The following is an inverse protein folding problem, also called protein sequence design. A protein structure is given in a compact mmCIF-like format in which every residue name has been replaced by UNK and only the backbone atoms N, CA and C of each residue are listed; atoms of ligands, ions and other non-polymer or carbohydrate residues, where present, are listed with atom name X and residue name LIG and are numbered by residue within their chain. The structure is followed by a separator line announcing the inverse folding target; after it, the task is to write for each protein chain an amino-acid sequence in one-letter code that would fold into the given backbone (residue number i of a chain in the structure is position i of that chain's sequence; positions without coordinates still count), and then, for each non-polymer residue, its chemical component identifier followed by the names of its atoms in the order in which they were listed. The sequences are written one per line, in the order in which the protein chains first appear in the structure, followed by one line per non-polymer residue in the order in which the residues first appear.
data_IF_509807397114
#
_entry.id   IF_509807397114
#
_cell.length_a   1.000
_cell.length_b   1.000
_cell.length_c   1.000
_cell.angle_alpha   90.00
_cell.angle_beta   90.00
_cell.angle_gamma   90.00
#
_symmetry.space_group_name_H-M   'P 1'
#
loop_
_entity.id
_entity.type
_entity.pdbx_description
1 polymer ?
#
# COMPACT_ATOMS: atom_id res chain seq x y z
N UNK A 1 5.75 -18.76 18.66
CA UNK A 1 7.39 -18.64 18.38
C UNK A 1 6.76 -17.01 17.95
N UNK A 2 7.38 -16.37 18.80
CA UNK A 2 7.05 -14.35 18.41
C UNK A 2 8.79 -13.99 17.55
N UNK A 3 7.99 -14.25 15.89
CA UNK A 3 9.19 -13.41 15.12
C UNK A 3 8.72 -12.32 15.46
N UNK A 4 9.93 -11.45 15.81
CA UNK A 4 10.06 -9.74 15.61
C UNK A 4 9.62 -9.23 14.24
N UNK A 5 9.01 -8.36 14.02
CA UNK A 5 9.00 -7.69 12.13
C UNK A 5 10.20 -6.82 11.98
N UNK A 6 11.13 -6.73 13.34
CA UNK A 6 12.61 -6.54 12.81
C UNK A 6 13.50 -7.64 12.40
N UNK A 7 13.27 -9.02 11.83
CA UNK A 7 14.27 -9.77 11.20
C UNK A 7 14.93 -9.35 9.78
N UNK A 8 14.24 -8.94 9.08
CA UNK A 8 14.33 -8.48 7.65
C UNK A 8 14.45 -7.00 7.10
N UNK A 9 15.98 -6.59 7.67
CA UNK A 9 15.64 -4.91 7.20
C UNK A 9 15.94 -4.30 5.79
N UNK A 10 16.05 -5.43 4.92
CA UNK A 10 16.84 -5.23 3.73
C UNK A 10 15.14 -5.69 3.28
N UNK A 11 14.20 -6.56 3.32
CA UNK A 11 13.09 -6.91 2.79
C UNK A 11 12.38 -5.60 2.99
N UNK A 12 12.10 -4.91 4.11
CA UNK A 12 11.46 -3.85 4.35
C UNK A 12 12.14 -2.51 3.38
N UNK A 13 13.18 -2.49 3.58
CA UNK A 13 13.61 -0.98 2.92
C UNK A 13 13.50 -1.34 0.94
N UNK A 14 13.34 -3.13 0.58
CA UNK A 14 13.11 -3.62 -1.02
C UNK A 14 11.64 -2.96 -1.15
N UNK A 15 10.79 -3.20 0.07
CA UNK A 15 8.90 -2.90 -0.55
C UNK A 15 8.98 -1.19 -0.50
N UNK A 16 9.57 -0.91 0.51
CA UNK A 16 9.40 0.39 0.83
C UNK A 16 10.17 1.65 -0.36
N UNK A 17 11.49 1.03 -0.83
CA UNK A 17 11.94 1.64 -2.59
C UNK A 17 11.16 1.28 -3.08
N UNK A 18 10.08 0.44 -3.47
CA UNK A 18 9.19 -0.12 -4.58
C UNK A 18 8.30 0.56 -4.35
N UNK A 19 7.82 1.40 -3.36
CA UNK A 19 6.52 1.48 -3.02
C UNK A 19 6.91 3.14 -3.80
N UNK A 20 7.61 3.74 -2.81
CA UNK A 20 8.20 5.25 -2.70
C UNK A 20 8.02 5.07 -4.27
N UNK A 21 9.33 4.56 -5.04
CA UNK A 21 9.58 4.58 -6.61
C UNK A 21 8.26 4.32 -7.86
N UNK A 22 7.53 3.84 -6.92
CA UNK A 22 5.67 3.63 -7.69
C UNK A 22 5.21 4.90 -7.34
N UNK A 23 5.12 6.02 -6.35
CA UNK A 23 4.75 6.89 -6.21
C UNK A 23 5.57 8.33 -6.66
N UNK A 24 6.90 7.73 -7.11
CA UNK A 24 7.78 9.23 -7.53
C UNK A 24 7.76 9.07 -9.36
N UNK A 25 8.09 7.90 -9.51
CA UNK A 25 8.27 7.67 -11.02
C UNK A 25 6.54 8.46 -12.02
N UNK A 26 5.44 8.59 -11.34
CA UNK A 26 4.35 8.96 -11.94
C UNK A 26 4.37 10.30 -11.04
N UNK A 27 4.44 10.63 -10.57
CA UNK A 27 4.64 12.30 -10.72
C UNK A 27 5.68 12.57 -11.74
N UNK A 28 6.35 12.21 -12.69
CA UNK A 28 6.91 12.48 -14.14
C UNK A 28 5.94 12.22 -15.09
N UNK A 29 4.76 11.34 -14.87
CA UNK A 29 3.70 11.66 -15.94
C UNK A 29 2.84 12.44 -16.01
N UNK A 30 2.25 13.65 -16.65
CA UNK A 30 1.90 14.48 -16.50
C UNK A 30 0.29 14.25 -16.83
N UNK A 31 -0.43 12.70 -16.84
CA UNK A 31 -1.85 12.91 -16.68
C UNK A 31 -2.09 11.62 -15.85
N UNK A 32 -1.26 10.79 -15.10
CA UNK A 32 -1.76 9.36 -14.39
C UNK A 32 -0.95 9.74 -12.85
N UNK A 33 -2.16 9.71 -11.97
CA UNK A 33 -1.37 9.56 -11.01
C UNK A 33 -0.93 7.82 -10.15
N UNK A 34 -0.49 7.62 -9.50
CA UNK A 34 0.71 6.35 -8.59
C UNK A 34 -0.74 5.17 -9.40
N UNK A 35 0.03 4.45 -10.39
CA UNK A 35 -0.67 2.79 -9.80
C UNK A 35 -0.25 2.16 -8.26
N UNK A 36 -0.96 2.18 -7.73
CA UNK A 36 -0.25 1.91 -6.46
C UNK A 36 -1.33 0.81 -6.16
N UNK A 37 -1.05 -0.28 -5.45
CA UNK A 37 -2.06 -1.25 -4.38
C UNK A 37 -1.56 -0.59 -2.97
N UNK A 38 -2.67 -0.48 -2.35
CA UNK A 38 -3.13 -0.17 -0.74
C UNK A 38 -3.90 -1.11 -0.21
N UNK A 39 -3.51 -1.22 1.32
CA UNK A 39 -4.33 -2.01 1.94
C UNK A 39 -5.08 -1.48 3.13
N UNK A 40 -6.57 -1.59 2.77
CA UNK A 40 -7.26 -0.75 3.75
C UNK A 40 -7.96 -1.93 5.18
N UNK A 41 -9.07 -1.54 6.17
CA UNK A 41 -9.85 -2.56 6.96
C UNK A 41 -11.20 -1.94 6.84
N UNK A 42 -12.42 -3.02 6.90
CA UNK A 42 -13.63 -2.23 7.01
C UNK A 42 -14.14 -2.63 8.64
N UNK A 43 -15.29 -2.08 8.73
CA UNK A 43 -15.60 -1.82 10.25
C UNK A 43 -15.93 -3.41 11.06
N UNK A 44 -15.05 -4.89 10.47
CA UNK A 44 -15.67 -5.86 10.57
C UNK A 44 -13.69 -6.01 11.02
N UNK A 45 -13.01 -5.17 10.91
CA UNK A 45 -11.64 -5.61 10.87
C UNK A 45 -11.41 -6.39 9.42
N UNK A 46 -12.32 -6.95 8.74
CA UNK A 46 -11.18 -7.63 7.67
C UNK A 46 -10.41 -6.83 6.67
N UNK A 47 -9.62 -7.10 5.62
CA UNK A 47 -8.46 -6.68 4.67
C UNK A 47 -9.04 -6.25 3.52
N UNK A 48 -8.92 -5.21 2.55
CA UNK A 48 -8.70 -5.47 1.40
C UNK A 48 -8.05 -4.80 0.52
N UNK A 49 -7.29 -4.85 -0.42
CA UNK A 49 -6.66 -4.29 -1.60
C UNK A 49 -7.65 -3.38 -2.58
N UNK A 50 -6.83 -2.03 -2.62
CA UNK A 50 -7.65 -1.43 -3.58
C UNK A 50 -5.99 -0.76 -4.70
N UNK A 51 -6.56 -1.37 -5.71
CA UNK A 51 -5.66 -1.07 -6.89
C UNK A 51 -6.44 -0.11 -7.78
N UNK A 52 -5.64 1.14 -8.08
CA UNK A 52 -5.60 2.85 -8.26
C UNK A 52 -5.69 2.64 -9.90
N UNK A 53 -5.21 1.13 -10.32
CA UNK A 53 -4.79 1.96 -12.01
C UNK A 53 -4.28 3.01 -12.67
N UNK A 54 -3.37 3.76 -11.56
CA UNK A 54 -3.44 5.20 -11.88
C UNK A 54 -4.13 6.46 -11.77
N UNK A 55 -5.32 5.93 -11.26
CA UNK A 55 -6.38 7.33 -11.45
C UNK A 55 -7.36 7.09 -10.32
N UNK A 56 -7.43 6.30 -9.67
CA UNK A 56 -8.13 6.35 -8.25
C UNK A 56 -7.36 6.71 -6.92
N UNK A 57 -8.65 7.53 -6.26
CA UNK A 57 -8.58 7.92 -5.08
C UNK A 57 -7.99 7.63 -4.08
N UNK A 58 -6.82 8.05 -3.31
CA UNK A 58 -6.50 7.41 -2.32
C UNK A 58 -6.46 8.00 -1.26
N UNK A 59 -6.60 7.60 0.47
CA UNK A 59 -6.67 7.93 1.57
C UNK A 59 -4.76 9.10 1.86
N UNK A 60 -4.97 9.91 2.22
CA UNK A 60 -4.11 10.88 2.39
C UNK A 60 -2.66 10.06 3.19
N UNK A 61 -3.55 8.97 4.27
CA UNK A 61 -2.90 8.61 5.25
C UNK A 61 -1.97 7.38 4.64
N UNK A 62 -2.38 6.68 3.66
CA UNK A 62 -1.47 5.79 2.89
C UNK A 62 -0.71 6.52 1.67
N UNK A 63 -0.51 8.10 1.61
CA UNK A 63 0.67 8.30 0.84
C UNK A 63 1.51 9.10 1.57
N UNK A 64 0.85 9.62 2.73
CA UNK A 64 2.20 10.08 4.17
C UNK A 64 2.66 9.39 4.67
N UNK A 65 2.16 7.85 4.79
CA UNK A 65 3.22 7.39 5.59
C UNK A 65 3.39 5.70 4.50
N UNK A 66 3.97 5.85 3.67
CA UNK A 66 4.38 4.27 3.42
C UNK A 66 5.24 3.71 3.70
N UNK A 67 5.72 3.96 5.02
CA UNK A 67 6.50 2.77 5.55
C UNK A 67 5.23 1.83 6.89
N UNK A 68 3.97 2.68 7.18
CA UNK A 68 3.42 2.00 7.62
C UNK A 68 2.30 1.31 6.78
N UNK A 69 2.40 1.63 5.20
CA UNK A 69 1.89 0.71 4.43
C UNK A 69 2.46 -0.92 4.53
N UNK A 70 4.22 -0.59 4.24
CA UNK A 70 4.99 -2.22 4.00
C UNK A 70 4.92 -2.47 5.25
N UNK A 71 4.95 -1.78 6.37
CA UNK A 71 4.10 -3.14 7.96
C UNK A 71 3.13 -4.19 7.32
N UNK A 72 2.36 -3.66 7.00
CA UNK A 72 0.99 -4.77 6.50
C UNK A 72 1.47 -5.52 5.75
N UNK A 73 2.01 -4.84 4.74
CA UNK A 73 2.22 -5.62 3.50
C UNK A 73 3.81 -6.82 4.18
N UNK A 74 4.60 -6.68 5.12
CA UNK A 74 5.25 -7.55 5.59
C UNK A 74 4.30 -8.49 6.23
N UNK A 75 3.74 -8.11 7.55
CA UNK A 75 2.88 -8.80 8.27
C UNK A 75 2.00 -9.92 7.55
N UNK A 76 1.27 -9.27 5.93
CA UNK A 76 0.34 -10.46 5.31
C UNK A 76 1.14 -11.45 4.46
N UNK A 77 2.58 -10.78 3.78
CA UNK A 77 3.54 -11.62 3.54
C UNK A 77 3.65 -12.85 4.30
N UNK A 78 4.21 -12.75 5.72
CA UNK A 78 4.65 -14.13 6.50
C UNK A 78 3.21 -14.78 7.03
N UNK A 79 1.82 -14.03 7.22
CA UNK A 79 1.29 -15.24 7.47
C UNK A 79 0.40 -15.61 6.33
N UNK A 80 0.38 -15.09 5.03
CA UNK A 80 0.23 -15.87 3.99
C UNK A 80 1.30 -16.65 2.91
N UNK A 81 2.28 -16.54 3.58
CA UNK A 81 3.63 -16.89 2.28
C UNK A 81 3.12 -16.00 0.84
N UNK A 82 3.24 -15.10 1.11
CA UNK A 82 3.37 -14.51 -0.18
C UNK A 82 3.88 -13.24 -0.34
N UNK A 83 4.43 -13.11 -1.36
CA UNK A 83 5.95 -12.07 -1.72
C UNK A 83 5.38 -10.94 -2.62
N UNK A 84 5.22 -9.52 -2.42
CA UNK A 84 5.06 -8.55 -2.96
C UNK A 84 5.68 -8.18 -3.49
N UNK A 85 7.13 -8.19 -3.90
CA UNK A 85 8.23 -7.88 -4.30
C UNK A 85 8.29 -8.82 -5.70
N UNK A 86 8.17 -10.35 -5.76
CA UNK A 86 8.54 -11.21 -6.23
C UNK A 86 7.15 -10.82 -7.43
N UNK A 87 5.83 -10.74 -6.61
CA UNK A 87 4.79 -10.79 -7.82
C UNK A 87 4.53 -9.64 -7.86
N UNK A 88 4.98 -8.15 -7.76
CA UNK A 88 4.57 -7.12 -8.46
C UNK A 88 3.17 -6.90 -8.05
N UNK A 89 2.31 -7.04 -8.05
CA UNK A 89 1.24 -6.55 -8.61
C UNK A 89 -0.09 -7.67 -7.42
N UNK A 90 -0.88 -7.26 -7.10
CA UNK A 90 -1.94 -8.36 -6.13
C UNK A 90 -2.58 -8.85 -7.09
N UNK A 91 -2.51 -9.80 -7.75
CA UNK A 91 -3.81 -10.19 -9.30
C UNK A 91 -4.82 -10.70 -8.07
N UNK A 92 -4.57 -11.78 -7.39
CA UNK A 92 -5.57 -12.70 -6.81
C UNK A 92 -5.74 -11.94 -5.24
N UNK A 93 -6.32 -10.89 -4.81
CA UNK A 93 -6.61 -10.72 -3.49
C UNK A 93 -6.38 -11.71 -2.45
N UNK A 94 -8.29 -12.53 -3.10
CA UNK A 94 -8.42 -13.45 -2.01
C UNK A 94 -7.13 -14.73 -1.51
N UNK A 95 -6.44 -14.52 -2.32
CA UNK A 95 -4.82 -15.71 -1.89
C UNK A 95 -4.30 -15.26 -0.83
N UNK A 96 -4.63 -13.98 -0.51
CA UNK A 96 -3.75 -13.55 0.87
C UNK A 96 -5.04 -13.25 1.85
N UNK A 97 -6.35 -14.00 1.73
CA UNK A 97 -7.57 -13.21 3.00
C UNK A 97 -8.25 -12.01 2.41
N UNK A 98 -7.73 -11.28 1.54
CA UNK A 98 -7.75 -9.64 1.49
C UNK A 98 -9.01 -9.72 0.30
N UNK A 99 -10.07 -8.88 0.33
CA UNK A 99 -10.99 -8.49 -0.72
C UNK A 99 -10.18 -7.65 -1.61
N UNK A 100 -10.88 -7.65 -3.23
CA UNK A 100 -10.29 -6.91 -3.99
C UNK A 100 -11.32 -6.10 -4.64
N UNK A 101 -10.59 -4.32 -4.87
CA UNK A 101 -10.60 -3.63 -5.37
C UNK A 101 -9.83 -2.83 -6.54
N UNK A 102 -10.70 -2.60 -7.81
CA UNK A 102 -9.99 -1.94 -8.71
C UNK A 102 -10.72 -0.73 -9.05
N UNK A 103 -10.28 0.37 -9.26
CA UNK A 103 -10.37 1.88 -9.92
C UNK A 103 -10.77 1.64 -11.25
N UNK A 104 -10.23 0.86 -12.60
CA UNK A 104 -10.96 0.68 -13.62
C UNK A 104 -11.78 -0.18 -13.67
N UNK A 105 -12.07 -1.31 -12.57
CA UNK A 105 -13.55 -2.12 -13.03
C UNK A 105 -13.19 -2.80 -14.41
N UNK A 106 -14.39 -3.07 -14.86
CA UNK A 106 -14.15 -3.64 -16.44
C UNK A 106 -13.97 -2.35 -17.10
N UNK A 107 -13.59 -1.20 -17.28
CA UNK A 107 -13.28 -0.38 -18.19
C UNK A 107 -12.62 0.74 -17.64
N UNK A 108 -11.17 0.83 -17.62
CA UNK A 108 -10.43 1.74 -17.43
C UNK A 108 -11.05 3.70 -18.00
N UNK A 109 -11.45 4.27 -17.25
CA UNK A 109 -11.50 5.51 -17.37
C UNK A 109 -11.24 6.44 -18.50
N UNK A 110 -9.78 6.08 -18.36
CA UNK A 110 -8.86 7.13 -19.35
C UNK A 110 -8.68 8.38 -18.34
N UNK A 111 -9.45 8.88 -17.58
CA UNK A 111 -9.04 9.95 -16.30
C UNK A 111 -9.66 9.36 -15.15
N UNK A 112 -9.24 10.63 -14.03
CA UNK A 112 -10.17 10.32 -12.57
C UNK A 112 -11.22 11.00 -12.92
N UNK A 113 -12.55 10.46 -11.98
CA UNK A 113 -13.95 11.11 -12.09
C UNK A 113 -13.78 10.95 -10.56
N UNK A 114 -14.56 12.07 -9.98
CA UNK A 114 -14.60 12.34 -8.84
C UNK A 114 -15.82 11.15 -8.37
N UNK A 115 -15.91 10.82 -7.12
CA UNK A 115 -17.01 10.26 -6.98
C UNK A 115 -16.81 8.78 -7.49
N UNK A 116 -16.08 7.94 -8.19
CA UNK A 116 -16.26 7.13 -8.93
C UNK A 116 -15.76 6.17 -8.20
N UNK A 117 -16.31 5.02 -8.14
CA UNK A 117 -16.29 3.58 -7.22
C UNK A 117 -15.04 3.30 -7.73
N UNK A 118 -14.57 2.44 -6.73
CA UNK A 118 -13.18 0.96 -7.01
C UNK A 118 -14.70 -0.02 -6.62
N UNK A 119 -14.18 -0.85 -7.85
CA UNK A 119 -15.12 -2.10 -7.83
C UNK A 119 -14.52 -3.06 -7.99
N UNK A 120 -15.37 -4.19 -6.96
CA UNK A 120 -14.98 -5.63 -6.31
C UNK A 120 -14.09 -6.16 -8.13
N UNK A 121 -13.27 -7.00 -7.32
CA UNK A 121 -12.58 -7.49 -8.12
C UNK A 121 -12.53 -9.26 -7.77
N UNK A 122 -12.39 -10.43 -8.36
CA UNK A 122 -12.01 -11.52 -8.18
C UNK A 122 -13.18 -12.37 -7.16
N UNK A 123 -13.28 -13.09 -6.54
CA UNK A 123 -13.77 -13.52 -5.69
C UNK A 123 -13.71 -13.50 -4.07
N UNK A 124 -14.60 -13.07 -2.80
CA UNK A 124 -14.42 -12.81 -1.71
C UNK A 124 -13.61 -14.00 -1.33
N UNK A 125 -12.73 -13.60 -0.25
CA UNK A 125 -12.09 -14.72 0.24
C UNK A 125 -13.01 -15.80 1.07
N UNK A 126 -12.46 -17.40 0.92
CA UNK A 126 -12.84 -17.94 1.93
C UNK A 126 -12.88 -17.67 3.56
N UNK A 127 -11.66 -17.32 3.99
CA UNK A 127 -11.40 -16.88 5.06
C UNK A 127 -10.58 -15.48 5.23
N UNK A 128 -11.72 -14.45 5.22
CA UNK A 128 -11.24 -13.39 5.35
C UNK A 128 -9.78 -13.24 6.28
N UNK A 129 -8.87 -12.27 5.86
CA UNK A 129 -7.51 -12.01 6.83
C UNK A 129 -8.21 -10.81 7.85
N UNK A 130 -8.26 -10.83 8.98
CA UNK A 130 -8.57 -10.04 10.02
C UNK A 130 -7.30 -9.27 10.62
N UNK A 131 -7.46 -7.64 10.62
CA UNK A 131 -7.00 -6.93 11.34
C UNK A 131 -6.37 -7.51 13.04
N UNK A 132 -7.10 -7.99 13.70
CA UNK A 132 -6.33 -8.49 14.65
C UNK A 132 -5.62 -10.06 14.63
N UNK A 133 -4.90 -10.86 13.52
CA UNK A 133 -4.31 -11.63 13.54
C UNK A 133 -2.56 -10.87 12.83
N UNK A 134 -2.60 -10.02 12.87
CA UNK A 134 -1.73 -8.43 12.08
C UNK A 134 -0.95 -8.49 13.97
N UNK A 135 0.47 -8.32 13.60
CA UNK A 135 1.63 -7.30 14.18
C UNK A 135 0.41 -6.18 14.86
N UNK A 136 0.67 -5.40 16.04
CA UNK A 136 0.55 -4.13 16.74
C UNK A 136 0.26 -3.23 16.34
N UNK A 137 1.98 -2.81 14.84
CA UNK A 137 1.95 -1.69 14.25
C UNK A 137 1.12 -2.00 13.41
N UNK A 138 1.19 -3.05 12.06
CA UNK A 138 0.05 -2.80 11.51
C UNK A 138 -1.69 -2.43 11.48
N UNK A 139 -1.63 -3.21 12.59
CA UNK A 139 -2.90 -3.11 13.47
C UNK A 139 -3.57 -1.46 13.30
N UNK A 140 -2.05 -1.19 13.73
CA UNK A 140 -2.04 0.62 14.19
C UNK A 140 -2.78 1.67 13.26
N UNK A 141 -1.47 1.08 12.44
CA UNK A 141 -2.13 1.51 11.10
C UNK A 141 -3.17 1.41 10.13
N UNK A 142 -3.89 0.04 10.24
CA UNK A 142 -5.04 -0.19 9.67
C UNK A 142 -5.93 0.77 10.10
N UNK A 143 -5.92 1.18 11.34
CA UNK A 143 -7.51 2.12 12.44
C UNK A 143 -7.40 3.15 11.64
N UNK A 144 -6.45 3.72 10.79
CA UNK A 144 -6.07 5.03 10.61
C UNK A 144 -6.47 4.98 8.80
N UNK A 145 -6.58 3.81 7.95
CA UNK A 145 -6.68 3.48 6.51
C UNK A 145 -8.06 2.34 7.31
N UNK A 146 -9.25 3.08 7.81
CA UNK A 146 -10.21 2.20 7.86
C UNK A 146 -11.61 2.59 7.51
N UNK A 147 -12.56 1.81 6.75
CA UNK A 147 -13.74 2.25 5.95
C UNK A 147 -14.73 1.77 7.49
N UNK A 148 -15.34 2.74 8.53
CA UNK A 148 -15.81 2.30 9.91
C UNK A 148 -17.14 2.38 9.80
N UNK A 149 -17.54 2.17 8.46
CA UNK A 149 -19.47 1.98 8.36
C UNK A 149 -19.65 1.04 6.91
N UNK A 150 -18.34 0.38 6.23
CA UNK A 150 -18.49 -0.62 4.98
C UNK A 150 -17.99 -2.00 5.72
N UNK A 151 -18.86 -3.04 5.04
CA UNK A 151 -18.78 -4.40 4.97
C UNK A 151 -17.98 -4.53 3.72
N UNK A 152 -16.55 -4.87 3.65
CA UNK A 152 -16.09 -5.87 2.39
C UNK A 152 -16.65 -6.71 2.08
N UNK A 153 -17.32 -7.67 2.99
CA UNK A 153 -18.06 -8.84 2.42
C UNK A 153 -19.17 -8.26 1.49
N UNK A 154 -20.00 -7.34 1.76
CA UNK A 154 -21.52 -7.09 0.93
C UNK A 154 -21.24 -5.98 -0.06
N UNK A 155 -20.15 -5.09 0.31
CA UNK A 155 -19.69 -4.03 -0.74
C UNK A 155 -19.39 -4.86 -2.32
N UNK A 156 -20.22 -4.51 -3.37
CA UNK A 156 -19.51 -4.34 -4.56
C UNK A 156 -18.61 -3.29 -5.23
N UNK A 157 -18.90 -1.79 -4.64
CA UNK A 157 -18.79 -0.90 -4.86
C UNK A 157 -18.24 0.16 -3.86
N UNK A 158 -17.00 0.92 -3.43
CA UNK A 158 -16.67 1.42 -2.94
C UNK A 158 -16.22 3.00 -3.30
N UNK A 159 -16.87 4.16 -2.91
CA UNK A 159 -16.35 5.29 -2.82
C UNK A 159 -15.16 5.75 -2.18
N UNK A 160 -14.08 5.88 -2.33
CA UNK A 160 -12.77 6.11 -1.60
C UNK A 160 -13.61 7.46 -0.53
N UNK A 161 -13.57 8.49 -1.29
CA UNK A 161 -14.57 10.47 -0.91
C UNK A 161 -15.55 10.08 0.25
N UNK A 162 -16.44 9.09 0.48
CA UNK A 162 -17.21 8.54 0.81
C UNK A 162 -16.76 8.66 2.95
N UNK A 163 -15.83 7.94 2.73
CA UNK A 163 -15.40 7.59 4.27
C UNK A 163 -14.47 7.87 4.79
N UNK A 164 -12.88 9.20 3.65
CA UNK A 164 -12.23 10.12 4.52
C UNK A 164 -12.46 11.52 3.69
N UNK A 165 -12.30 11.88 4.80
CA UNK A 165 -11.89 13.65 4.84
C UNK A 165 -11.04 13.62 3.54
N UNK A 166 -9.55 13.29 4.25
CA UNK A 166 -8.44 13.94 3.50
C UNK A 166 -7.81 12.92 2.34
N UNK A 167 -8.16 12.79 0.96
CA UNK A 167 -8.21 12.13 0.04
C UNK A 167 -6.59 12.97 -1.24
N UNK A 168 -6.29 11.73 -1.42
CA UNK A 168 -4.99 12.39 -2.62
C UNK A 168 -6.00 11.86 -4.35
N UNK A 169 -6.28 12.79 -5.45
CA UNK A 169 -6.38 12.56 -6.23
C UNK A 169 -5.39 12.59 -7.49
N UNK A 170 -5.30 11.52 -8.46
CA UNK A 170 -4.70 11.99 -9.39
C UNK A 170 -4.19 13.67 -10.26
N UNK A 171 -5.27 14.16 -10.37
CA UNK A 171 -5.33 15.78 -10.41
C UNK A 171 -4.39 16.71 -9.67
N UNK A 172 -3.63 15.96 -8.26
CA UNK A 172 -2.86 16.78 -6.96
C UNK A 172 -2.04 16.27 -7.09
N UNK A 173 -1.31 15.49 -8.02
CA UNK A 173 -0.05 14.74 -7.93
C UNK A 173 1.02 15.75 -8.64
N UNK A 174 0.94 16.68 -9.10
CA UNK A 174 1.90 17.69 -9.40
C UNK A 174 2.52 18.05 -8.25
N UNK A 175 1.83 18.53 -7.12
CA UNK A 175 1.84 18.74 -5.93
C UNK A 175 2.60 17.68 -5.20
N UNK A 176 2.94 16.99 -5.69
CA UNK A 176 3.02 15.76 -4.86
C UNK A 176 5.00 15.60 -5.33
N UNK A 177 4.99 15.83 -6.23
CA UNK A 177 6.34 15.53 -7.27
C UNK A 177 7.26 16.22 -7.07
N UNK A 178 7.19 16.87 -5.40
CA UNK A 178 8.40 17.86 -4.65
C UNK A 178 8.95 16.96 -4.05
N UNK A 179 10.70 16.17 -4.50
CA UNK A 179 11.27 15.23 -3.50
C UNK A 179 11.39 15.75 -2.18
N UNK A 180 11.68 17.24 -1.60
CA UNK A 180 11.80 17.30 -0.95
C UNK A 180 10.93 16.63 0.46
N UNK A 181 9.70 16.64 -0.05
CA UNK A 181 8.55 15.64 1.10
C UNK A 181 9.12 14.57 1.24
N UNK A 182 9.24 13.59 0.32
CA UNK A 182 10.33 12.71 0.17
C UNK A 182 11.53 12.49 1.52
N UNK A 183 11.29 12.15 2.63
CA UNK A 183 12.65 12.65 3.69
C UNK A 183 13.73 11.75 3.05
N UNK A 184 14.79 12.24 2.89
CA UNK A 184 15.84 10.79 1.99
C UNK A 184 16.34 10.11 3.50
N UNK A 185 16.33 8.66 2.94
CA UNK A 185 16.94 8.27 3.85
C UNK A 185 18.33 8.21 4.17
N UNK A 186 18.85 8.58 4.74
CA UNK A 186 19.92 9.51 5.26
C UNK A 186 21.02 8.26 4.81
N UNK A 187 21.81 8.36 3.98
CA UNK A 187 23.30 7.75 3.65
C UNK A 187 23.60 7.11 4.09
N UNK A 188 23.40 5.99 3.98
CA UNK A 188 24.46 4.57 4.56
C UNK A 188 25.39 5.12 5.19
N UNK A 189 26.13 5.04 6.33
CA UNK A 189 27.52 5.53 6.59
C UNK A 189 28.43 4.39 5.72
N UNK A 190 29.43 5.06 5.41
CA UNK A 190 30.26 4.32 4.57
C UNK A 190 31.26 3.19 5.47
N UNK A 191 31.03 1.99 5.02
CA UNK A 191 31.85 1.16 6.03
C UNK A 191 33.38 1.42 6.39
N UNK A 192 33.90 1.46 7.37
CA UNK A 192 35.15 1.84 7.84
C UNK A 192 35.97 1.01 7.13
N UNK A 193 36.80 2.39 6.30
CA UNK A 193 37.45 1.71 5.21
C UNK A 193 38.98 0.86 6.18
N UNK A 194 39.38 -0.73 5.30
CA UNK A 194 40.30 -1.24 6.02
C UNK A 194 41.59 -0.66 5.33
N UNK A 195 42.16 -0.02 7.06
CA UNK A 195 43.37 0.33 7.08
C UNK A 195 44.74 -0.69 5.99
N UNK A 196 45.46 -0.05 5.86
CA UNK A 196 46.56 -1.24 5.46
C UNK A 196 47.26 -1.35 6.12
N UNK A 197 47.10 -3.09 6.81
CA UNK A 197 48.27 -3.67 7.56
C UNK A 197 49.65 -3.53 6.99
N UNK A 198 50.57 -2.25 7.34
CA UNK A 198 51.79 -1.79 7.47
C UNK A 198 52.48 -3.72 7.82
N UNK A 199 53.04 -4.23 6.92
CA UNK A 199 53.83 -5.18 7.76
C UNK A 199 55.26 -4.68 7.43
N UNK A 200 55.91 -4.58 8.88
CA UNK A 200 57.11 -4.59 9.33
C UNK A 200 57.87 -5.88 9.44
#
# INVERSE_FOLDING_TARGET
MNVRLSDDPERQNALLRSITWGLTKMAASTSWGPDLDWIASDKDGHLAVFTTAGLGAIPTRVTGDPAGLVVVMVDVERLRGFDFEAEGYIQEPARIGAFGFDYAGDRHPGQYIAGRPYHRIGQPPAEPLSVESLGPDAANYLRDVCFPRLCFGDSREIVVEDAFEEIHRPTDWDQWSRPELLHPVAPRPEPPGDEPQSHT
#
